data_IF_102947309257
#
_entry.id   IF_102947309257
#
_cell.length_a   1.000
_cell.length_b   1.000
_cell.length_c   1.000
_cell.angle_alpha   90.00
_cell.angle_beta   90.00
_cell.angle_gamma   90.00
#
_symmetry.space_group_name_H-M   'P 1'
#
loop_
_entity.id
_entity.type
_entity.pdbx_description
1 polymer ?
#
# COMPACT_ATOMS: atom_id res chain seq x y z
N UNK A 1 13.49 -23.66 -8.47
CA UNK A 1 14.19 -21.97 -9.39
C UNK A 1 14.77 -21.51 -8.42
N UNK A 2 16.15 -21.33 -8.46
CA UNK A 2 17.26 -20.32 -7.67
C UNK A 2 16.08 -19.40 -6.90
N UNK A 3 16.12 -19.18 -5.69
CA UNK A 3 15.68 -18.37 -4.97
C UNK A 3 15.58 -16.63 -4.91
N UNK A 4 16.62 -16.47 -5.62
CA UNK A 4 17.49 -15.52 -6.43
C UNK A 4 15.89 -14.84 -7.50
N UNK A 5 15.38 -15.77 -8.63
CA UNK A 5 14.67 -15.13 -9.36
C UNK A 5 13.22 -14.62 -8.59
N UNK A 6 13.00 -16.01 -7.49
CA UNK A 6 11.35 -15.32 -6.77
C UNK A 6 11.52 -14.39 -5.96
N UNK A 7 12.81 -14.12 -5.86
CA UNK A 7 13.12 -12.73 -4.76
C UNK A 7 12.77 -11.19 -5.41
N UNK A 8 13.15 -11.93 -6.59
CA UNK A 8 13.66 -10.48 -7.78
C UNK A 8 11.98 -10.11 -8.43
N UNK A 9 11.18 -11.51 -8.64
CA UNK A 9 9.95 -11.01 -8.91
C UNK A 9 9.12 -10.81 -7.99
N UNK A 10 8.76 -11.13 -6.70
CA UNK A 10 8.15 -10.72 -5.53
C UNK A 10 8.53 -9.19 -5.08
N UNK A 11 9.70 -8.88 -4.95
CA UNK A 11 10.22 -7.38 -4.71
C UNK A 11 9.89 -6.38 -5.88
N UNK A 12 10.30 -7.09 -7.24
CA UNK A 12 9.41 -5.82 -8.41
C UNK A 12 7.97 -5.81 -7.86
N UNK A 13 6.91 -6.31 -8.04
CA UNK A 13 5.80 -6.63 -7.84
C UNK A 13 5.40 -5.82 -6.49
N UNK A 14 5.97 -5.80 -5.46
CA UNK A 14 6.23 -4.93 -3.82
C UNK A 14 6.44 -4.00 -4.25
N UNK A 15 7.75 -3.49 -4.69
CA UNK A 15 8.06 -1.81 -5.00
C UNK A 15 7.03 -1.58 -5.78
N UNK A 16 6.42 -1.94 -6.71
CA UNK A 16 5.36 -1.06 -7.71
C UNK A 16 4.08 -0.67 -7.07
N UNK A 17 4.16 -1.34 -6.31
CA UNK A 17 2.39 -1.41 -5.28
C UNK A 17 2.60 -0.34 -4.35
N UNK A 18 3.94 -0.69 -3.17
CA UNK A 18 4.48 0.62 -2.44
C UNK A 18 4.52 1.82 -3.59
N UNK A 19 5.07 2.08 -4.37
CA UNK A 19 4.85 3.61 -5.19
C UNK A 19 3.38 3.37 -5.74
N UNK A 20 2.37 2.83 -6.18
CA UNK A 20 1.20 3.09 -6.25
C UNK A 20 0.70 4.12 -4.97
N UNK A 21 0.98 2.90 -3.93
CA UNK A 21 0.17 3.68 -2.36
C UNK A 21 0.61 4.80 -2.00
N UNK A 22 2.04 5.05 -2.18
CA UNK A 22 2.85 6.31 -1.71
C UNK A 22 1.63 7.29 -2.52
N UNK A 23 1.89 7.11 -3.77
CA UNK A 23 1.05 8.29 -4.55
C UNK A 23 0.01 8.55 -4.20
N UNK A 24 -1.12 7.37 -3.81
CA UNK A 24 -2.20 7.45 -3.09
C UNK A 24 -2.59 8.75 -2.38
N UNK A 25 -1.58 8.06 -1.25
CA UNK A 25 -1.40 8.73 0.22
C UNK A 25 -0.87 10.40 -0.11
N UNK A 26 -0.05 10.52 -0.62
CA UNK A 26 0.77 11.90 -0.91
C UNK A 26 -0.62 12.64 -1.76
N UNK A 27 -1.49 12.37 -2.95
CA UNK A 27 -2.31 12.70 -3.32
C UNK A 27 -3.54 13.27 -2.56
N UNK A 28 -4.22 12.28 -1.45
CA UNK A 28 -5.25 12.73 -0.80
C UNK A 28 -4.55 13.44 0.39
N UNK A 29 -3.41 13.02 0.93
CA UNK A 29 -2.48 14.54 1.77
C UNK A 29 -2.79 15.88 1.65
N UNK A 30 -2.26 15.64 -0.02
CA UNK A 30 -2.26 16.97 -0.80
C UNK A 30 -3.32 17.97 -0.76
N UNK A 31 -4.16 17.53 -1.43
CA UNK A 31 -6.09 17.44 -1.52
C UNK A 31 -5.86 18.21 -0.40
N UNK A 32 -6.27 17.50 0.98
CA UNK A 32 -6.17 17.78 1.83
C UNK A 32 -5.65 19.05 3.25
N UNK A 33 -4.34 18.67 2.16
CA UNK A 33 -3.25 20.28 3.02
C UNK A 33 -4.18 21.50 2.51
N UNK A 34 -5.26 21.20 1.07
CA UNK A 34 -5.11 22.54 0.34
C UNK A 34 -6.59 23.06 0.92
N UNK A 35 -7.53 22.22 1.41
CA UNK A 35 -8.97 22.55 1.95
C UNK A 35 -8.75 23.64 3.19
N UNK A 36 -10.07 24.95 2.94
CA UNK A 36 -9.78 25.41 3.92
C UNK A 36 -10.52 25.18 5.81
N UNK A 37 -9.09 25.53 6.38
CA UNK A 37 -9.47 24.93 7.70
C UNK A 37 -10.07 25.81 8.38
N UNK A 38 -10.64 25.56 9.16
CA UNK A 38 -11.97 26.70 9.87
C UNK A 38 -11.03 27.15 11.28
N UNK A 39 -10.09 28.03 11.22
CA UNK A 39 -9.30 28.76 11.89
C UNK A 39 -7.64 27.90 12.24
N UNK A 40 -7.46 26.76 11.66
CA UNK A 40 -6.59 25.64 12.21
C UNK A 40 -5.54 25.64 11.01
N UNK A 41 -4.15 25.96 11.48
CA UNK A 41 -3.37 26.05 10.60
C UNK A 41 -3.45 26.15 8.44
N UNK A 42 -1.80 25.90 8.58
CA UNK A 42 -1.69 25.91 7.15
C UNK A 42 -1.86 24.36 6.26
N UNK A 43 -2.46 23.40 7.11
CA UNK A 43 -2.51 22.13 6.29
C UNK A 43 -1.65 20.86 6.13
N UNK A 44 0.01 21.64 6.86
CA UNK A 44 1.49 20.73 7.29
C UNK A 44 0.59 19.55 7.93
N UNK A 45 -0.12 19.54 8.41
CA UNK A 45 -0.80 17.86 9.53
C UNK A 45 -1.01 17.01 8.91
N UNK A 46 -1.96 17.73 8.13
CA UNK A 46 -2.71 16.53 7.10
C UNK A 46 -1.21 16.26 5.89
N UNK A 47 -0.36 17.23 5.75
CA UNK A 47 0.49 17.00 4.74
C UNK A 47 1.65 15.37 5.23
N UNK A 48 1.54 15.67 6.66
CA UNK A 48 2.54 15.40 7.05
C UNK A 48 2.27 13.64 7.71
N UNK A 49 0.70 12.99 7.33
CA UNK A 49 -0.02 11.85 7.77
C UNK A 49 1.21 11.04 6.85
N UNK A 50 1.85 11.47 5.52
CA UNK A 50 2.39 9.69 5.43
C UNK A 50 3.50 9.60 6.26
N UNK A 51 3.87 10.69 6.97
CA UNK A 51 5.81 10.63 7.63
C UNK A 51 5.05 9.49 8.96
N UNK A 52 4.02 9.76 9.24
CA UNK A 52 3.35 8.65 10.58
C UNK A 52 3.18 7.39 10.09
N UNK A 53 2.33 7.45 8.83
CA UNK A 53 1.97 5.75 8.12
C UNK A 53 2.72 4.51 8.00
N UNK A 54 3.93 5.74 7.35
CA UNK A 54 5.37 5.25 6.90
C UNK A 54 6.11 5.29 7.98
N UNK A 55 6.07 5.53 9.06
CA UNK A 55 7.00 5.44 10.46
C UNK A 55 8.74 6.43 9.99
N UNK A 56 8.41 7.46 8.93
CA UNK A 56 9.64 8.32 8.59
C UNK A 56 9.79 9.61 9.53
N UNK A 57 8.89 9.79 9.89
CA UNK A 57 8.76 11.24 10.98
C UNK A 57 10.27 11.60 11.17
N UNK A 58 11.11 10.59 11.89
CA UNK A 58 12.35 10.90 12.72
C UNK A 58 13.32 11.09 11.57
N UNK A 59 13.34 10.06 10.17
CA UNK A 59 14.24 10.55 9.86
C UNK A 59 14.38 11.68 8.73
N UNK A 60 12.62 12.34 8.28
CA UNK A 60 12.80 13.53 7.99
C UNK A 60 12.75 14.07 8.58
N UNK A 61 12.88 14.66 10.04
CA UNK A 61 13.48 16.12 11.08
C UNK A 61 14.73 15.24 10.87
N UNK A 62 15.38 14.48 11.54
CA UNK A 62 16.84 14.49 11.47
C UNK A 62 17.48 15.01 10.54
N UNK A 63 16.93 14.98 8.98
CA UNK A 63 17.30 15.25 7.50
C UNK A 63 16.69 16.58 7.39
N UNK A 64 15.78 17.22 7.31
CA UNK A 64 15.52 18.31 7.07
C UNK A 64 14.71 19.41 7.81
N UNK A 65 14.65 18.87 9.00
CA UNK A 65 14.43 19.66 9.97
C UNK A 65 13.14 19.89 10.14
N UNK A 66 12.40 21.21 10.71
CA UNK A 66 11.06 21.69 10.65
C UNK A 66 10.22 21.11 9.34
N UNK A 67 8.73 20.69 9.28
CA UNK A 67 8.03 20.51 8.59
C UNK A 67 7.96 21.61 7.90
N UNK A 68 7.96 20.91 6.21
CA UNK A 68 7.80 22.02 5.08
C UNK A 68 7.04 21.13 4.17
N UNK A 69 6.05 21.84 3.74
CA UNK A 69 4.84 21.18 2.62
C UNK A 69 6.00 20.38 1.21
N UNK A 70 6.70 21.89 0.38
CA UNK A 70 7.46 21.00 -0.73
C UNK A 70 8.51 20.44 -0.24
N UNK A 71 9.56 20.20 0.84
CA UNK A 71 10.27 19.18 1.12
C UNK A 71 9.63 17.86 1.31
N UNK A 72 8.42 17.56 1.86
CA UNK A 72 8.01 16.05 2.73
C UNK A 72 7.23 15.68 1.19
N UNK A 73 6.69 16.35 0.28
CA UNK A 73 6.19 16.06 -1.14
C UNK A 73 7.57 15.90 -1.87
N UNK A 74 8.57 16.21 -1.66
CA UNK A 74 10.19 15.80 -2.68
C UNK A 74 10.36 14.39 -1.47
N UNK A 75 10.76 14.65 -0.62
CA UNK A 75 10.99 13.43 0.57
C UNK A 75 10.15 12.27 -0.41
N UNK A 76 8.94 12.23 -0.25
CA UNK A 76 8.29 10.96 -1.22
C UNK A 76 8.40 10.72 -2.11
N UNK A 77 8.52 11.85 -3.18
CA UNK A 77 8.65 11.39 -4.84
C UNK A 77 9.59 11.38 -4.89
N UNK A 78 10.53 12.06 -5.07
CA UNK A 78 11.43 12.30 -5.70
C UNK A 78 13.42 11.90 -5.16
N UNK A 79 13.11 11.97 -3.88
CA UNK A 79 14.40 11.77 -2.71
C UNK A 79 15.19 10.72 -3.34
N UNK A 80 16.16 10.52 -3.42
CA UNK A 80 17.13 8.92 -4.00
C UNK A 80 17.59 8.77 -2.54
N UNK A 81 17.65 9.80 -1.42
CA UNK A 81 18.38 8.99 -0.14
C UNK A 81 17.11 8.35 0.50
N UNK A 82 15.96 8.62 0.35
CA UNK A 82 14.79 7.65 1.03
C UNK A 82 14.65 6.75 0.07
N UNK A 83 14.94 5.48 0.62
CA UNK A 83 14.37 4.07 -0.04
C UNK A 83 12.82 3.34 -0.23
N UNK A 84 12.02 4.61 0.52
CA UNK A 84 10.81 4.33 0.19
C UNK A 84 10.26 5.10 -0.75
N UNK A 85 11.09 6.20 -1.32
CA UNK A 85 10.25 7.18 -2.10
C UNK A 85 10.54 6.14 -3.47
N UNK A 86 8.82 7.52 -3.82
CA UNK A 86 8.21 6.48 -5.34
C UNK A 86 9.33 6.39 -6.46
N UNK A 87 10.72 7.70 -6.42
CA UNK A 87 11.46 7.50 -7.23
C UNK A 87 12.63 5.83 -7.30
N UNK A 88 12.98 5.59 -5.44
CA UNK A 88 13.27 4.77 -5.30
C UNK A 88 13.04 3.31 -5.46
N UNK A 89 11.14 2.99 -5.13
CA UNK A 89 10.98 1.97 -5.35
C UNK A 89 10.68 1.52 -7.01
N UNK A 90 10.39 2.69 -7.83
CA UNK A 90 10.22 2.53 -9.65
C UNK A 90 11.92 2.37 -9.88
N UNK A 91 12.96 2.94 -9.60
CA UNK A 91 14.45 2.35 -9.86
C UNK A 91 14.43 0.69 -9.13
N UNK A 92 13.85 0.10 -8.33
CA UNK A 92 14.50 -0.94 -7.78
C UNK A 92 13.33 -1.87 -8.49
N UNK A 93 12.14 -1.81 -8.44
CA UNK A 93 11.18 -2.38 -8.95
C UNK A 93 11.87 -2.93 -10.76
N UNK A 94 12.28 -2.15 -11.57
CA UNK A 94 13.03 -2.11 -13.07
C UNK A 94 14.30 -2.69 -12.80
N UNK A 95 15.29 -2.74 -11.56
CA UNK A 95 16.25 -3.47 -11.45
C UNK A 95 16.28 -4.80 -11.12
N UNK A 96 15.01 -5.40 -10.00
CA UNK A 96 14.56 -6.61 -10.51
C UNK A 96 14.17 -6.95 -11.46
N UNK A 97 13.14 -6.63 -12.41
CA UNK A 97 12.53 -6.98 -13.99
C UNK A 97 13.81 -6.85 -14.79
N UNK A 98 15.17 -6.25 -14.58
CA UNK A 98 15.80 -6.47 -15.63
C UNK A 98 16.62 -7.74 -15.38
N UNK A 99 16.66 -8.34 -13.55
CA UNK A 99 17.23 -9.18 -13.50
C UNK A 99 16.81 -10.71 -13.58
N UNK A 100 15.17 -10.74 -13.46
CA UNK A 100 14.40 -11.42 -14.39
C UNK A 100 13.85 -11.33 -15.53
N UNK A 101 14.25 -10.60 -16.24
CA UNK A 101 13.79 -10.16 -17.77
C UNK A 101 13.28 -11.65 -18.84
N UNK A 102 14.18 -12.81 -18.14
CA UNK A 102 13.68 -14.29 -19.08
C UNK A 102 12.41 -14.97 -18.26
N UNK A 103 12.07 -14.31 -17.03
CA UNK A 103 10.53 -14.86 -16.90
C UNK A 103 9.78 -13.98 -16.80
N UNK A 104 9.37 -12.53 -17.37
CA UNK A 104 8.30 -12.38 -17.59
C UNK A 104 8.46 -11.38 -19.15
N UNK A 105 7.25 -11.25 -18.93
CA UNK A 105 7.30 -10.99 -20.54
C UNK A 105 7.48 -9.91 -21.51
N UNK A 106 7.67 -9.45 -22.70
CA UNK A 106 7.99 -8.40 -23.08
C UNK A 106 7.24 -7.31 -22.46
N UNK A 107 5.99 -7.19 -22.88
CA UNK A 107 4.87 -6.15 -22.70
C UNK A 107 5.42 -5.45 -20.92
N UNK A 108 5.43 -6.25 -20.13
CA UNK A 108 5.92 -6.13 -18.87
C UNK A 108 7.36 -5.21 -18.43
N UNK A 109 8.30 -6.14 -19.42
CA UNK A 109 9.45 -5.18 -19.10
C UNK A 109 9.50 -4.08 -19.85
N UNK A 110 8.70 -3.73 -20.78
CA UNK A 110 8.78 -2.87 -21.50
C UNK A 110 7.92 -1.80 -20.47
N UNK A 111 6.87 -2.08 -20.42
CA UNK A 111 6.09 -0.98 -19.69
C UNK A 111 6.81 -0.41 -18.24
N UNK A 112 8.32 -1.44 -17.34
CA UNK A 112 8.88 -0.80 -15.82
C UNK A 112 9.62 -0.22 -16.85
N UNK A 113 10.56 -0.39 -17.94
CA UNK A 113 11.27 0.76 -18.39
C UNK A 113 10.74 1.94 -19.10
N UNK A 114 9.81 2.22 -20.23
CA UNK A 114 8.71 3.24 -19.90
C UNK A 114 9.26 3.66 -18.81
N UNK A 115 8.23 3.62 -17.88
CA UNK A 115 7.86 4.28 -16.45
C UNK A 115 8.86 4.88 -15.98
N UNK A 116 10.26 3.85 -15.81
CA UNK A 116 11.70 4.66 -15.53
C UNK A 116 12.11 5.93 -16.10
N UNK A 117 12.51 5.14 -17.30
CA UNK A 117 12.83 6.44 -18.78
C UNK A 117 11.88 7.84 -18.03
N UNK A 118 10.70 8.13 -18.37
CA UNK A 118 9.77 8.86 -17.91
C UNK A 118 10.03 9.33 -16.63
N UNK A 119 9.85 8.82 -15.77
CA UNK A 119 10.27 8.81 -13.97
C UNK A 119 11.60 10.10 -13.70
N UNK A 120 13.23 9.35 -14.64
CA UNK A 120 14.51 10.22 -14.88
C UNK A 120 13.94 11.79 -15.26
N UNK A 121 12.93 11.58 -16.06
CA UNK A 121 12.33 12.40 -16.77
C UNK A 121 11.43 14.03 -16.06
N UNK A 122 10.85 13.12 -15.48
CA UNK A 122 9.90 13.79 -13.95
C UNK A 122 11.15 14.19 -12.94
N UNK A 123 11.73 13.73 -12.75
CA UNK A 123 12.92 13.67 -11.71
C UNK A 123 13.52 15.46 -12.04
N UNK A 124 14.15 15.31 -13.56
CA UNK A 124 15.02 16.14 -14.15
C UNK A 124 14.28 17.53 -14.06
N UNK A 125 12.90 17.76 -14.31
CA UNK A 125 12.03 18.59 -14.55
C UNK A 125 11.42 19.14 -13.36
N UNK A 126 11.83 18.45 -11.75
CA UNK A 126 11.51 18.87 -10.93
C UNK A 126 10.23 18.85 -10.69
N UNK A 127 9.46 18.54 -9.02
CA UNK A 127 7.92 18.34 -8.98
C UNK A 127 7.40 19.56 -9.32
N UNK A 128 7.92 21.23 -8.60
CA UNK A 128 7.08 22.38 -8.63
C UNK A 128 6.97 22.62 -9.85
N UNK A 129 7.75 22.15 -10.98
CA UNK A 129 7.11 22.15 -12.74
C UNK A 129 6.25 21.29 -13.16
N UNK A 130 5.99 19.78 -12.61
CA UNK A 130 5.63 18.79 -13.43
C UNK A 130 3.95 19.14 -12.57
N UNK A 131 4.10 19.46 -11.29
CA UNK A 131 2.73 19.24 -10.51
C UNK A 131 2.48 17.77 -9.58
N UNK A 132 2.82 18.00 -8.12
CA UNK A 132 2.42 16.78 -7.98
C UNK A 132 1.09 15.99 -7.64
N UNK A 133 -0.19 16.55 -8.06
CA UNK A 133 -1.40 15.75 -8.22
C UNK A 133 -1.15 14.80 -9.35
N UNK A 134 -0.80 15.74 -10.64
CA UNK A 134 -0.15 14.72 -12.00
C UNK A 134 0.83 13.65 -11.89
N UNK A 135 2.07 14.26 -11.15
CA UNK A 135 2.79 13.14 -11.07
C UNK A 135 2.14 11.71 -10.22
N UNK A 136 1.30 12.06 -9.04
CA UNK A 136 0.73 11.09 -8.19
C UNK A 136 -0.85 10.49 -9.42
N UNK A 137 -1.11 11.09 -9.94
CA UNK A 137 -2.01 10.46 -11.40
C UNK A 137 -1.07 9.72 -12.56
N UNK A 138 0.11 10.23 -12.57
CA UNK A 138 0.92 9.24 -13.19
C UNK A 138 1.31 7.87 -13.23
N UNK A 139 1.83 7.87 -11.65
CA UNK A 139 2.06 7.21 -10.84
C UNK A 139 1.06 6.01 -10.79
N UNK A 140 -0.31 6.20 -10.52
CA UNK A 140 -1.44 5.15 -10.74
C UNK A 140 -1.87 4.61 -11.59
N UNK A 141 -1.65 5.48 -13.02
CA UNK A 141 -1.95 4.98 -14.19
C UNK A 141 -0.81 4.07 -14.72
N UNK A 142 0.99 4.65 -14.38
CA UNK A 142 1.97 3.24 -14.37
C UNK A 142 1.64 1.86 -14.02
N UNK A 143 1.25 2.20 -12.55
CA UNK A 143 0.92 1.08 -11.99
C UNK A 143 -0.60 0.19 -12.34
N UNK A 144 -1.51 0.80 -13.03
CA UNK A 144 -2.54 0.18 -13.87
C UNK A 144 -2.20 -0.97 -15.01
N UNK A 145 -1.38 -0.25 -15.66
CA UNK A 145 -0.06 -0.19 -16.93
C UNK A 145 0.30 -1.95 -16.65
N UNK A 146 1.49 -1.81 -15.55
CA UNK A 146 1.92 -2.48 -15.64
C UNK A 146 0.93 -4.16 -14.91
N UNK A 147 0.10 -3.70 -13.79
CA UNK A 147 -0.45 -4.72 -13.52
C UNK A 147 -1.39 -5.03 -15.05
N UNK A 148 -2.23 -4.81 -15.77
CA UNK A 148 -2.90 -5.08 -17.05
C UNK A 148 -1.71 -5.57 -18.21
N UNK A 149 -0.46 -5.80 -18.23
CA UNK A 149 0.22 -6.08 -19.11
C UNK A 149 0.83 -7.51 -18.30
N UNK A 150 0.96 -7.69 -16.89
CA UNK A 150 1.05 -8.88 -16.39
C UNK A 150 -0.10 -9.80 -16.21
N UNK A 151 -1.63 -9.26 -16.04
CA UNK A 151 -2.73 -10.11 -16.23
C UNK A 151 -2.94 -10.74 -17.37
N UNK A 152 -2.54 -9.89 -18.44
CA UNK A 152 -3.07 -10.02 -19.89
C UNK A 152 -1.76 -10.57 -20.65
N UNK A 153 -0.84 -11.03 -20.23
CA UNK A 153 0.23 -11.93 -21.03
C UNK A 153 1.30 -12.73 -20.17
N UNK A 154 1.29 -12.86 -18.96
CA UNK A 154 2.29 -14.06 -17.99
C UNK A 154 1.55 -15.22 -18.52
N UNK A 155 2.18 -16.30 -18.34
CA UNK A 155 1.48 -17.89 -17.69
C UNK A 155 1.50 -17.95 -16.77
N UNK A 156 0.27 -17.88 -15.90
CA UNK A 156 0.01 -18.56 -14.72
C UNK A 156 1.10 -19.64 -13.90
N UNK A 157 2.00 -19.40 -13.66
CA UNK A 157 2.88 -20.50 -12.75
C UNK A 157 3.68 -19.96 -12.01
N UNK A 158 4.26 -20.48 -11.26
CA UNK A 158 5.09 -19.69 -10.45
C UNK A 158 5.67 -18.35 -10.10
N UNK A 159 5.97 -17.62 -11.57
CA UNK A 159 6.33 -16.38 -11.84
C UNK A 159 5.27 -15.49 -11.38
N UNK A 160 4.02 -15.96 -12.19
CA UNK A 160 3.00 -15.01 -11.88
C UNK A 160 2.77 -15.06 -9.91
N UNK A 161 2.70 -15.75 -9.74
CA UNK A 161 2.52 -16.61 -7.85
C UNK A 161 3.60 -15.44 -7.21
N UNK A 162 4.47 -15.33 -7.56
CA UNK A 162 5.54 -15.14 -6.94
C UNK A 162 5.49 -12.63 -6.89
N UNK A 163 4.73 -12.07 -7.72
CA UNK A 163 4.46 -10.89 -8.02
C UNK A 163 3.55 -11.08 -7.93
N UNK A 164 1.99 -12.20 -7.51
CA UNK A 164 0.68 -11.72 -6.96
C UNK A 164 1.03 -11.70 -5.50
N UNK A 165 2.00 -12.19 -5.03
CA UNK A 165 2.31 -12.24 -3.70
C UNK A 165 3.08 -11.05 -2.70
N UNK A 166 3.93 -10.34 -3.54
CA UNK A 166 4.23 -9.91 -2.99
C UNK A 166 3.68 -8.21 -3.63
N UNK A 167 2.55 -8.19 -4.79
CA UNK A 167 0.98 -7.34 -4.43
C UNK A 167 0.45 -7.13 -3.37
N UNK A 168 -0.03 -8.88 -3.27
CA UNK A 168 -0.92 -8.43 -1.87
C UNK A 168 -0.42 -8.17 -0.36
N UNK A 169 0.51 -8.99 -0.89
CA UNK A 169 1.23 -8.66 0.98
C UNK A 169 1.39 -7.47 1.58
N UNK A 170 1.88 -6.26 0.11
CA UNK A 170 2.34 -5.21 0.20
C UNK A 170 0.86 -4.09 0.27
N UNK A 171 -0.25 -4.62 -0.25
CA UNK A 171 -1.66 -4.13 -0.21
C UNK A 171 -2.52 -4.08 1.14
N UNK A 172 -2.25 -5.12 1.66
CA UNK A 172 -2.64 -5.89 3.03
C UNK A 172 -2.05 -5.23 4.11
N UNK A 173 -0.18 -4.93 4.56
CA UNK A 173 -0.01 -3.95 4.74
C UNK A 173 -0.16 -2.64 4.83
N UNK A 174 -0.12 -2.10 3.86
CA UNK A 174 -1.05 -0.96 3.49
C UNK A 174 -2.48 -0.79 3.92
N UNK A 175 -3.39 -1.11 3.87
CA UNK A 175 -4.89 -1.39 4.33
C UNK A 175 -4.43 -0.97 5.85
N UNK A 176 -4.34 -2.32 6.09
CA UNK A 176 -3.89 -2.11 8.09
C UNK A 176 -2.96 -0.52 8.35
N UNK A 177 -1.89 0.05 7.80
CA UNK A 177 -1.38 0.76 8.71
C UNK A 177 -2.40 2.06 7.95
N UNK A 178 -2.46 2.18 6.97
CA UNK A 178 -3.56 3.25 6.59
C UNK A 178 -4.65 3.64 7.31
N UNK A 179 -5.43 2.15 7.81
CA UNK A 179 -6.84 2.91 8.96
C UNK A 179 -6.11 2.48 10.40
N UNK A 180 -4.92 2.58 10.86
CA UNK A 180 -4.38 2.19 11.81
C UNK A 180 -3.76 4.15 12.41
N UNK A 181 -3.24 4.65 11.07
CA UNK A 181 -2.88 5.98 11.01
C UNK A 181 -4.01 7.01 12.02
N UNK A 182 -4.96 6.82 11.84
CA UNK A 182 -5.97 7.44 12.59
C UNK A 182 -6.49 7.59 14.12
N UNK A 183 -5.24 6.62 14.61
CA UNK A 183 -5.12 6.34 16.14
C UNK A 183 -3.82 7.19 16.11
N UNK A 184 -3.12 7.18 15.50
CA UNK A 184 -1.70 7.48 15.78
C UNK A 184 -2.17 9.19 16.04
N UNK A 185 -3.18 9.69 14.85
CA UNK A 185 -2.92 11.23 14.45
C UNK A 185 -4.33 12.00 16.05
N UNK A 186 -4.87 11.18 16.36
CA UNK A 186 -5.64 11.62 16.95
C UNK A 186 -6.35 11.36 18.39
N UNK A 187 -5.31 10.17 18.93
CA UNK A 187 -5.15 9.45 20.17
C UNK A 187 -5.96 9.13 20.47
N UNK A 188 -6.95 9.68 21.78
CA UNK A 188 -7.94 9.64 22.70
C UNK A 188 -9.25 9.94 22.07
N UNK A 189 -9.02 10.65 21.03
CA UNK A 189 -9.54 11.26 19.95
C UNK A 189 -10.13 10.94 19.04
N UNK A 190 -9.63 9.58 18.59
CA UNK A 190 -9.82 8.94 17.75
C UNK A 190 -11.52 8.30 17.38
N UNK A 191 -11.42 7.98 18.38
CA UNK A 191 -13.20 7.56 19.06
C UNK A 191 -14.47 8.94 18.80
N UNK A 192 -13.37 9.98 19.51
CA UNK A 192 -13.86 11.18 20.20
C UNK A 192 -14.07 12.50 18.99
N UNK A 193 -13.76 12.18 17.84
CA UNK A 193 -14.21 13.03 16.45
C UNK A 193 -15.24 12.67 15.95
N UNK A 194 -16.55 13.10 16.13
CA UNK A 194 -17.58 12.29 15.95
C UNK A 194 -17.64 12.26 14.42
N UNK A 195 -18.21 11.24 14.04
CA UNK A 195 -18.60 10.56 12.81
C UNK A 195 -19.55 11.45 12.19
N UNK A 196 -19.92 12.48 12.94
CA UNK A 196 -20.85 13.48 12.60
C UNK A 196 -20.20 15.24 11.97
N UNK A 197 -19.69 15.05 12.65
CA UNK A 197 -18.31 16.49 11.98
C UNK A 197 -18.03 16.19 10.27
N UNK A 198 -18.41 17.65 9.94
CA UNK A 198 -17.21 17.44 8.17
C UNK A 198 -15.96 16.91 8.45
N UNK A 199 -14.67 17.27 9.18
CA UNK A 199 -13.63 17.15 9.36
C UNK A 199 -13.52 15.53 9.06
N UNK A 200 -14.18 15.34 9.73
CA UNK A 200 -14.36 13.17 10.20
C UNK A 200 -14.60 12.49 8.28
N UNK A 201 -15.86 13.32 8.23
CA UNK A 201 -16.27 12.77 6.97
C UNK A 201 -15.32 13.09 5.75
N UNK A 202 -14.79 14.38 5.38
CA UNK A 202 -12.85 14.64 4.63
C UNK A 202 -12.35 13.48 5.06
N UNK A 203 -11.85 13.06 5.91
CA UNK A 203 -10.68 12.35 6.78
C UNK A 203 -11.21 10.87 6.07
N UNK A 204 -12.13 10.61 5.97
CA UNK A 204 -12.82 9.09 6.34
C UNK A 204 -12.90 9.05 4.67
N UNK A 205 -13.19 10.21 3.67
CA UNK A 205 -13.38 9.69 2.30
C UNK A 205 -11.95 10.05 1.64
N UNK A 206 -11.17 10.87 2.08
CA UNK A 206 -9.79 10.76 1.90
C UNK A 206 -9.07 9.32 2.37
N UNK A 207 -9.44 8.57 3.16
CA UNK A 207 -9.14 7.69 3.35
C UNK A 207 -9.07 6.02 2.56
N UNK A 208 -11.06 6.56 2.00
CA UNK A 208 -11.69 5.91 0.90
C UNK A 208 -11.09 5.43 -0.31
N UNK A 209 -10.83 6.81 -0.57
CA UNK A 209 -9.81 7.34 -2.28
C UNK A 209 -8.56 6.64 -1.97
N UNK A 210 -7.58 6.99 -1.21
CA UNK A 210 -6.31 6.54 -1.06
C UNK A 210 -6.36 4.82 -1.22
N UNK A 211 -7.20 3.98 -0.59
CA UNK A 211 -7.60 2.95 -0.93
C UNK A 211 -8.16 2.15 -2.09
N UNK A 212 -9.10 3.01 -2.87
CA UNK A 212 -9.64 3.20 -4.36
C UNK A 212 -11.10 2.19 -3.73
N UNK A 213 -11.12 2.49 -2.74
CA UNK A 213 -12.48 2.19 -1.88
C UNK A 213 -13.76 3.02 -1.79
N UNK A 214 -13.78 4.02 -2.35
CA UNK A 214 -14.81 5.09 -1.99
C UNK A 214 -16.37 4.96 -2.88
N UNK A 215 -15.85 4.73 -4.07
CA UNK A 215 -16.98 4.37 -4.73
C UNK A 215 -17.70 2.58 -4.32
N UNK A 216 -16.82 1.72 -3.51
CA UNK A 216 -17.36 0.82 -3.28
C UNK A 216 -18.05 0.65 -1.82
N UNK A 217 -17.71 1.69 -1.09
CA UNK A 217 -18.32 1.87 0.07
C UNK A 217 -19.67 2.80 -0.29
N UNK A 218 -19.86 4.02 -1.30
CA UNK A 218 -20.88 4.37 -1.64
C UNK A 218 -21.91 3.59 -2.14
N UNK A 219 -21.70 2.21 -2.81
CA UNK A 219 -22.30 1.44 -3.36
C UNK A 219 -22.99 0.74 -2.11
N UNK A 220 -21.87 0.12 -1.57
CA UNK A 220 -22.54 -1.32 -0.18
C UNK A 220 -23.37 -0.33 1.01
N UNK A 221 -22.48 0.85 1.12
CA UNK A 221 -23.08 1.52 2.27
C UNK A 221 -23.93 2.72 1.99
N UNK A 222 -25.37 2.73 2.49
CA UNK A 222 -25.88 4.14 2.73
C UNK A 222 -25.61 4.77 3.61
N UNK A 223 -25.38 6.01 3.56
CA UNK A 223 -25.15 7.56 4.33
C UNK A 223 -23.94 7.67 4.68
N UNK A 224 -23.33 8.74 5.64
CA UNK A 224 -22.07 9.01 5.93
C UNK A 224 -21.13 8.18 6.31
N UNK A 225 -19.63 8.15 6.13
CA UNK A 225 -18.66 6.63 6.53
C UNK A 225 -18.53 7.42 8.08
N UNK A 226 -18.89 6.40 8.64
CA UNK A 226 -18.99 5.67 10.35
C UNK A 226 -17.77 4.91 10.47
N UNK A 227 -16.60 4.74 11.60
CA UNK A 227 -15.68 4.20 11.46
C UNK A 227 -15.96 2.38 11.43
N UNK A 228 -17.09 2.01 11.92
CA UNK A 228 -17.73 0.38 11.96
C UNK A 228 -17.97 0.19 10.39
N UNK A 229 -18.57 1.13 9.76
CA UNK A 229 -18.95 0.55 8.27
C UNK A 229 -17.62 0.06 7.50
N UNK A 230 -16.34 1.62 7.84
CA UNK A 230 -15.30 1.48 7.02
C UNK A 230 -14.21 0.16 7.49
N UNK A 231 -14.12 0.25 8.60
CA UNK A 231 -13.33 -1.11 8.87
C UNK A 231 -13.88 -2.39 8.89
N UNK A 232 -15.64 -2.51 8.72
CA UNK A 232 -16.01 -4.01 7.90
C UNK A 232 -15.60 -3.97 6.44
N UNK A 233 -16.13 -2.53 5.87
CA UNK A 233 -15.58 -2.42 4.25
C UNK A 233 -13.64 -3.21 3.95
N UNK A 234 -12.98 -2.28 4.65
CA UNK A 234 -11.43 -2.61 4.75
C UNK A 234 -11.02 -3.80 5.41
N UNK A 235 -11.61 -4.39 5.96
CA UNK A 235 -11.18 -5.73 7.26
C UNK A 235 -11.71 -6.46 6.26
N UNK A 236 -12.98 -7.05 6.40
CA UNK A 236 -13.53 -8.03 6.51
C UNK A 236 -14.58 -8.40 4.59
N UNK A 237 -14.91 -7.72 3.71
CA UNK A 237 -15.56 -7.53 2.59
C UNK A 237 -14.56 -8.37 2.00
N UNK A 238 -15.33 -9.50 1.19
CA UNK A 238 -13.78 -10.09 0.24
C UNK A 238 -14.08 -9.58 -1.56
N UNK A 239 -15.54 -8.69 -1.27
CA UNK A 239 -15.73 -8.08 -2.91
C UNK A 239 -14.76 -7.36 -3.20
N UNK A 240 -14.17 -5.64 -2.10
CA UNK A 240 -13.43 -5.23 -2.10
C UNK A 240 -11.67 -5.51 -2.37
N UNK A 241 -11.09 -5.10 -4.03
CA UNK A 241 -9.74 -5.80 -4.09
C UNK A 241 -8.78 -5.00 -2.97
N UNK A 242 -9.39 -3.89 -2.38
CA UNK A 242 -8.11 -3.78 -0.90
C UNK A 242 -8.49 -3.97 0.43
N UNK A 243 -9.45 -4.89 0.61
CA UNK A 243 -9.79 -5.57 2.10
C UNK A 243 -8.93 -6.39 2.20
N UNK A 244 -8.18 -6.15 4.06
CA UNK A 244 -7.77 -7.02 4.21
C UNK A 244 -7.96 -8.60 3.74
N UNK A 245 -9.32 -8.95 4.23
CA UNK A 245 -9.72 -10.03 3.60
C UNK A 245 -9.75 -10.54 2.21
N UNK A 246 -9.88 -9.86 0.89
CA UNK A 246 -9.15 -10.43 -0.49
C UNK A 246 -8.10 -10.30 -0.70
N UNK A 247 -7.53 -9.11 -0.35
CA UNK A 247 -5.46 -9.36 -0.47
C UNK A 247 -5.14 -10.99 0.97
N UNK A 248 -5.53 -11.06 1.86
CA UNK A 248 -5.28 -12.58 2.27
C UNK A 248 -6.15 -13.79 1.96
N UNK A 249 -7.23 -13.76 1.29
CA UNK A 249 -7.56 -14.78 0.05
C UNK A 249 -7.13 -15.31 -1.26
N UNK A 250 -6.25 -13.96 -1.28
CA UNK A 250 -5.37 -14.20 -2.57
C UNK A 250 -4.08 -14.36 -2.35
N UNK A 251 -3.41 -14.49 -1.27
CA UNK A 251 -2.23 -14.60 -0.56
C UNK A 251 -2.33 -16.04 -0.23
N UNK A 252 -3.22 -16.36 0.50
CA UNK A 252 -3.49 -17.98 0.24
C UNK A 252 -4.03 -18.79 -1.08
N UNK A 253 -4.29 -18.33 -1.76
CA UNK A 253 -4.60 -18.77 -3.30
C UNK A 253 -2.91 -18.87 -3.78
N UNK A 254 -2.54 -17.43 -3.82
CA UNK A 254 -0.82 -18.14 -4.38
C UNK A 254 0.20 -19.03 -3.83
N UNK A 255 0.01 -19.14 -2.87
CA UNK A 255 0.78 -19.72 -1.55
C UNK A 255 0.78 -21.03 -2.13
N UNK A 256 -0.67 -21.58 -1.61
CA UNK A 256 -0.97 -23.17 -2.13
C UNK A 256 -0.89 -23.77 -3.49
N UNK A 257 -0.23 -22.95 -4.16
CA UNK A 257 -0.21 -23.23 -5.73
C UNK A 257 1.32 -23.61 -5.86
N UNK A 258 1.99 -23.00 -4.46
CA UNK A 258 3.69 -22.95 -5.22
C UNK A 258 4.27 -24.17 -4.66
N UNK A 259 5.11 -25.03 -5.20
CA UNK A 259 5.51 -26.43 -4.74
C UNK A 259 6.45 -26.05 -3.56
N UNK A 260 6.59 -27.41 -2.82
CA UNK A 260 8.04 -27.57 -1.80
C UNK A 260 7.85 -27.42 -0.52
N UNK A 261 7.79 -28.83 0.19
CA UNK A 261 8.16 -28.58 1.89
C UNK A 261 8.32 -27.96 2.39
N UNK A 262 9.57 -26.96 2.26
CA UNK A 262 10.12 -25.43 3.05
C UNK A 262 9.08 -24.78 3.31
N UNK A 263 7.93 -24.47 1.79
CA UNK A 263 6.58 -23.46 2.21
C UNK A 263 5.68 -24.16 2.70
N UNK A 264 5.19 -25.26 3.67
CA UNK A 264 4.35 -25.43 4.59
C UNK A 264 4.17 -24.54 5.45
N UNK A 265 5.06 -24.05 6.08
CA UNK A 265 5.10 -22.52 7.34
C UNK A 265 4.08 -21.68 6.70
N UNK A 266 4.65 -21.34 5.41
CA UNK A 266 3.99 -20.02 5.11
C UNK A 266 2.57 -20.24 4.50
N UNK A 267 2.42 -21.35 3.56
CA UNK A 267 0.90 -21.78 3.59
C UNK A 267 -0.09 -21.84 4.96
N UNK A 268 0.34 -22.34 5.57
CA UNK A 268 0.00 -22.81 7.10
C UNK A 268 -0.91 -21.57 7.58
N UNK A 269 0.56 -20.55 7.72
CA UNK A 269 -0.33 -19.19 8.17
C UNK A 269 -1.10 -18.41 7.45
N UNK A 270 -0.98 -18.34 6.14
CA UNK A 270 -1.88 -18.03 5.45
C UNK A 270 -3.17 -18.61 5.43
N UNK A 271 -3.10 -19.73 5.26
CA UNK A 271 -4.47 -20.61 5.69
C UNK A 271 -4.89 -20.04 7.06
N UNK A 272 -4.91 -20.22 7.80
CA UNK A 272 -4.80 -19.62 9.20
C UNK A 272 -5.45 -18.30 9.62
N UNK A 273 -4.93 -17.04 8.54
CA UNK A 273 -5.21 -15.95 8.50
C UNK A 273 -6.52 -15.52 7.62
N UNK A 274 -6.47 -16.22 6.53
CA UNK A 274 -7.75 -16.31 5.90
C UNK A 274 -8.58 -16.73 6.61
N UNK A 275 -8.52 -18.15 7.07
CA UNK A 275 -9.67 -18.54 7.96
C UNK A 275 -10.29 -17.82 8.78
N UNK A 276 -9.67 -17.02 9.78
CA UNK A 276 -9.23 -15.37 10.99
C UNK A 276 -10.40 -15.14 10.18
N UNK A 277 -9.78 -14.10 9.12
CA UNK A 277 -10.71 -13.11 8.24
C UNK A 277 -11.84 -13.30 8.04
N UNK A 278 -12.27 -14.83 7.27
CA UNK A 278 -13.24 -15.25 6.80
C UNK A 278 -14.75 -15.34 8.10
N UNK A 279 -14.07 -15.82 9.02
CA UNK A 279 -15.50 -16.25 10.58
C UNK A 279 -15.39 -15.00 11.41
N UNK A 280 -14.17 -14.07 11.52
CA UNK A 280 -14.64 -13.34 12.42
C UNK A 280 -15.16 -12.48 11.48
N UNK A 281 -16.54 -11.96 12.92
CA UNK A 281 -17.25 -10.59 12.92
C UNK A 281 -16.96 -9.74 13.01
N UNK A 282 -17.61 -8.12 12.16
CA UNK A 282 -17.18 -6.54 12.57
C UNK A 282 -17.23 -6.34 13.96
N UNK A 283 -18.30 -6.80 14.77
CA UNK A 283 -18.60 -6.96 16.58
C UNK A 283 -17.56 -7.54 17.06
N UNK A 284 -16.79 -8.50 16.81
CA UNK A 284 -15.18 -9.12 17.45
C UNK A 284 -14.54 -7.97 17.63
N UNK A 285 -14.12 -7.32 16.56
CA UNK A 285 -12.72 -6.48 15.93
C UNK A 285 -13.48 -5.37 16.82
N UNK A 286 -14.16 -4.87 17.23
CA UNK A 286 -14.42 -3.36 17.51
C UNK A 286 -14.69 -3.74 19.65
N UNK A 287 -15.23 -5.34 19.85
CA UNK A 287 -15.22 -5.54 20.91
C UNK A 287 -13.81 -5.52 21.19
N UNK A 288 -12.75 -6.11 20.83
CA UNK A 288 -11.28 -6.14 21.13
C UNK A 288 -10.56 -4.77 21.04
N UNK A 289 -11.30 -3.58 20.21
CA UNK A 289 -10.88 -2.83 20.25
C UNK A 289 -9.64 -2.25 19.04
N UNK A 290 -10.06 -1.68 18.04
CA UNK A 290 -10.02 -1.36 16.82
C UNK A 290 -8.47 -1.25 16.41
N UNK A 291 -8.38 -0.38 17.03
CA UNK A 291 -6.46 0.18 17.00
C UNK A 291 -5.86 -1.33 17.09
N UNK A 292 -6.03 -2.13 18.44
CA UNK A 292 -5.52 -3.28 19.03
C UNK A 292 -5.39 -3.91 18.20
N UNK A 293 -6.63 -4.83 17.75
CA UNK A 293 -6.72 -5.26 16.73
C UNK A 293 -5.65 -5.14 15.58
N UNK A 294 -5.81 -4.24 14.52
CA UNK A 294 -5.13 -3.46 13.46
C UNK A 294 -3.76 -4.05 13.91
N UNK A 295 -2.93 -3.16 15.07
CA UNK A 295 -1.34 -3.34 15.71
C UNK A 295 -1.54 -4.72 15.32
N UNK A 296 -2.26 -5.56 16.03
CA UNK A 296 -2.29 -6.64 16.17
C UNK A 296 -1.90 -8.18 14.90
N UNK A 297 -2.40 -7.44 13.78
CA UNK A 297 -2.46 -8.12 12.82
C UNK A 297 -1.40 -7.55 11.93
N UNK A 298 -1.21 -5.89 11.84
CA UNK A 298 0.13 -5.40 11.12
C UNK A 298 1.42 -6.65 11.95
N UNK A 299 1.48 -7.43 12.94
CA UNK A 299 2.34 -7.91 12.74
C UNK A 299 2.46 -9.58 12.32
N UNK A 300 1.19 -9.96 12.62
CA UNK A 300 1.13 -11.26 11.84
C UNK A 300 0.99 -11.11 10.34
N UNK A 301 0.55 -10.24 9.72
CA UNK A 301 1.13 -9.99 8.06
C UNK A 301 2.72 -9.74 8.09
N UNK A 302 3.45 -8.93 8.53
CA UNK A 302 5.04 -9.25 8.97
C UNK A 302 5.46 -10.28 9.38
N UNK A 303 4.84 -11.00 10.00
CA UNK A 303 5.26 -12.36 10.30
C UNK A 303 5.28 -13.33 8.82
N UNK A 304 4.07 -13.27 8.22
CA UNK A 304 3.35 -13.93 7.06
C UNK A 304 4.71 -14.08 5.73
N UNK A 305 4.69 -12.15 5.72
CA UNK A 305 6.04 -12.00 4.29
C UNK A 305 7.50 -12.25 4.93
N UNK A 306 7.65 -13.02 6.25
CA UNK A 306 9.14 -13.15 6.69
C UNK A 306 8.37 -15.14 6.59
N UNK A 307 8.10 -14.92 6.50
CA UNK A 307 7.81 -16.60 6.53
C UNK A 307 7.95 -17.14 4.78
N UNK A 308 7.48 -16.07 3.65
CA UNK A 308 7.15 -15.97 2.67
C UNK A 308 8.68 -16.05 2.14
N UNK A 309 9.89 -15.46 3.24
CA UNK A 309 11.15 -14.71 2.77
C UNK A 309 11.96 -16.33 2.99
N UNK A 310 11.59 -16.43 4.03
CA UNK A 310 12.80 -17.79 4.74
C UNK A 310 12.04 -18.73 4.09
N UNK A 311 11.18 -18.82 3.55
CA UNK A 311 10.56 -21.03 2.71
C UNK A 311 10.93 -20.54 1.27
N UNK A 312 10.78 -19.26 0.72
CA UNK A 312 10.92 -19.02 -1.15
C UNK A 312 12.15 -18.46 -1.36
N UNK A 313 12.36 -17.39 -1.04
CA UNK A 313 13.44 -16.45 -1.53
C UNK A 313 14.55 -16.23 -0.91
N UNK A 314 15.12 -16.94 0.19
CA UNK A 314 16.44 -17.17 0.86
C UNK A 314 17.37 -18.45 -0.33
N UNK A 315 18.36 -18.17 -0.56
CA UNK A 315 18.96 -19.31 -1.09
C UNK A 315 19.56 -20.35 0.18
N UNK A 316 18.55 -21.31 -0.22
CA UNK A 316 19.45 -23.00 0.58
C UNK A 316 20.54 -23.55 -0.14
#
# INVERSE_FOLDING_TARGET
MLSRTASDLYWMSRYLERAENLARMLDVSYSLSLMPQDGRGDGIDELAMPLLITGTLDDYLERHGEMHAERMLHFFALDADNPASIYCCLQAARTNAHAVRGRITADMWENINATWLEMRGIAAQGLGRYGISRFCEWVKERSHLFRGATFGTIMRGEAYRFIRLGTFLERADNTLRLLDARYEMLGEEADAVSDTSARGYYQWSALLRALSSFEAFTEIYRGSPRTRKIAELLLLRPDVPRSLRSCMEELNLMLSGLPGENGRPAQRMAAELDARLRYTSIDEVLDEGLHVWLTDFILLVRQLGSSIHTSYLEVV
#
